data_IF_934684615527
#
_entry.id   IF_934684615527
#
_cell.length_a   1.000
_cell.length_b   1.000
_cell.length_c   1.000
_cell.angle_alpha   90.00
_cell.angle_beta   90.00
_cell.angle_gamma   90.00
#
_symmetry.space_group_name_H-M   'P 1'
#
loop_
_entity.id
_entity.type
_entity.pdbx_description
1 polymer ?
#
# COMPACT_ATOMS: atom_id res chain seq x y z
N UNK A 1 5.68 17.53 35.85
CA UNK A 1 6.48 17.81 34.33
C UNK A 1 5.29 17.90 33.23
N UNK A 2 4.50 18.18 33.32
CA UNK A 2 3.16 18.30 32.11
C UNK A 2 3.90 18.43 30.77
N UNK A 3 3.93 18.38 30.34
CA UNK A 3 4.39 17.76 28.34
C UNK A 3 2.96 18.60 27.92
N UNK A 4 3.30 19.64 27.91
CA UNK A 4 1.52 20.26 27.10
C UNK A 4 1.69 19.74 25.24
N UNK A 5 0.35 18.79 25.25
CA UNK A 5 -0.26 17.93 24.24
C UNK A 5 -0.22 18.68 22.96
N UNK A 6 0.76 19.34 22.65
CA UNK A 6 1.11 19.83 21.35
C UNK A 6 0.00 19.08 20.43
N UNK A 7 -0.91 20.29 20.26
CA UNK A 7 -2.12 20.04 19.39
C UNK A 7 -1.36 19.83 17.90
N UNK A 8 -1.57 18.54 17.42
CA UNK A 8 -0.97 18.04 16.06
C UNK A 8 -2.51 19.59 15.20
N UNK A 9 -1.39 19.92 14.54
CA UNK A 9 -2.33 20.94 13.49
C UNK A 9 -2.66 19.50 12.39
N UNK A 10 -3.99 19.91 11.49
CA UNK A 10 -4.90 19.28 10.49
C UNK A 10 -3.95 18.96 9.67
N UNK A 11 -2.62 19.60 9.03
CA UNK A 11 -1.10 18.78 8.29
C UNK A 11 -1.06 17.86 8.58
N UNK A 12 -0.53 17.54 10.00
CA UNK A 12 0.42 16.48 11.08
C UNK A 12 -0.48 15.42 10.83
N UNK A 13 -2.21 15.99 10.71
CA UNK A 13 -3.14 14.77 11.06
C UNK A 13 -3.10 14.01 9.66
N UNK A 14 -3.36 14.67 8.71
CA UNK A 14 -3.79 14.44 7.18
C UNK A 14 -2.10 13.66 6.76
N UNK A 15 -1.44 14.06 6.78
CA UNK A 15 -0.17 13.45 6.55
C UNK A 15 0.20 12.21 7.25
N UNK A 16 -0.08 11.94 8.78
CA UNK A 16 -0.42 10.52 9.35
C UNK A 16 -1.43 9.56 8.65
N UNK A 17 -2.46 10.18 8.55
CA UNK A 17 -3.82 9.16 7.55
C UNK A 17 -3.33 8.62 6.79
N UNK A 18 -2.76 9.69 5.72
CA UNK A 18 -1.72 9.12 4.37
C UNK A 18 -0.43 7.68 4.62
N UNK A 19 -0.25 7.75 5.75
CA UNK A 19 1.14 7.25 5.78
C UNK A 19 0.85 5.60 6.54
N UNK A 20 -0.38 5.87 7.29
CA UNK A 20 -1.04 4.77 7.57
C UNK A 20 -1.84 3.92 6.60
N UNK A 21 -2.61 4.81 6.19
CA UNK A 21 -3.26 3.75 4.94
C UNK A 21 -1.80 3.42 3.93
N UNK A 22 -1.13 4.08 3.34
CA UNK A 22 0.07 3.51 2.40
C UNK A 22 0.36 2.41 3.17
N UNK A 23 1.00 2.38 4.90
CA UNK A 23 1.68 1.28 5.34
C UNK A 23 0.73 0.32 5.51
N UNK A 24 -0.79 0.73 5.77
CA UNK A 24 -2.10 -0.66 5.73
C UNK A 24 -1.59 -1.48 4.15
N UNK A 25 -2.18 -0.79 3.50
CA UNK A 25 -2.07 -1.06 2.32
C UNK A 25 -0.86 -2.20 1.33
N UNK A 26 0.23 -1.28 1.79
CA UNK A 26 1.72 -1.87 1.53
C UNK A 26 1.70 -3.67 2.49
N UNK A 27 0.82 -3.71 3.71
CA UNK A 27 1.44 -4.49 4.90
C UNK A 27 0.16 -5.80 4.08
N UNK A 28 -1.11 -5.44 3.71
CA UNK A 28 -1.95 -5.86 3.05
C UNK A 28 -1.33 -6.85 1.89
N UNK A 29 -0.90 -6.19 1.02
CA UNK A 29 -0.16 -6.40 0.26
C UNK A 29 1.18 -7.78 0.13
N UNK A 30 1.96 -7.34 1.03
CA UNK A 30 2.68 -8.31 1.20
C UNK A 30 2.31 -9.59 1.57
N UNK A 31 1.25 -9.48 3.09
CA UNK A 31 0.23 -10.73 3.10
C UNK A 31 -0.03 -11.95 2.22
N UNK A 32 -1.04 -10.66 1.46
CA UNK A 32 -1.67 -11.75 0.08
C UNK A 32 -0.16 -12.25 -0.90
N UNK A 33 0.40 -11.31 -1.15
CA UNK A 33 1.62 -12.23 -2.29
C UNK A 33 2.14 -13.34 -1.19
N UNK A 34 2.82 -13.46 0.02
CA UNK A 34 3.05 -14.19 0.81
C UNK A 34 2.07 -15.03 0.87
N UNK A 35 1.04 -15.05 1.32
CA UNK A 35 -0.21 -15.84 1.33
C UNK A 35 -0.41 -16.84 -0.01
N UNK A 36 -0.57 -16.47 -1.13
CA UNK A 36 -0.46 -16.41 -2.59
C UNK A 36 0.52 -17.39 -3.03
N UNK A 37 1.93 -17.17 -2.71
CA UNK A 37 2.72 -17.74 -2.53
C UNK A 37 3.15 -19.02 -2.19
N UNK A 38 2.73 -19.18 -0.47
CA UNK A 38 2.31 -19.90 0.46
C UNK A 38 1.42 -21.20 0.15
N UNK A 39 0.37 -20.38 -0.78
CA UNK A 39 -0.70 -21.54 -1.25
C UNK A 39 -0.13 -22.05 -2.57
N UNK A 40 0.57 -21.57 -3.31
CA UNK A 40 1.14 -22.96 -4.48
C UNK A 40 2.05 -23.60 -4.09
N UNK A 41 2.89 -23.03 -3.16
CA UNK A 41 4.20 -23.86 -2.98
C UNK A 41 3.95 -25.42 -1.94
N UNK A 42 3.28 -25.33 -0.78
CA UNK A 42 2.53 -25.81 -0.09
C UNK A 42 1.11 -26.31 -0.33
N UNK A 43 0.54 -26.14 -0.93
CA UNK A 43 -1.01 -26.20 -1.11
C UNK A 43 -1.09 -27.57 -2.55
N UNK A 44 -1.53 -28.29 -2.45
CA UNK A 44 -1.82 -28.76 -3.71
C UNK A 44 -2.77 -28.89 -4.48
N UNK A 45 -3.04 -27.61 -5.70
CA UNK A 45 -4.19 -27.40 -6.28
C UNK A 45 -4.06 -28.85 -7.71
N UNK A 46 -4.80 -29.44 -7.90
CA UNK A 46 -5.17 -30.76 -8.72
C UNK A 46 -5.72 -29.50 -9.89
N UNK A 47 -4.55 -29.45 -11.04
CA UNK A 47 -4.99 -28.72 -12.23
C UNK A 47 -6.09 -28.92 -12.86
N UNK A 48 -6.46 -30.66 -13.05
CA UNK A 48 -6.89 -31.11 -14.11
C UNK A 48 -8.79 -31.58 -13.08
N UNK A 49 -8.73 -30.89 -11.73
CA UNK A 49 -9.63 -31.70 -10.99
C UNK A 49 -10.28 -30.26 -10.17
N UNK A 50 -9.52 -29.46 -10.33
CA UNK A 50 -10.00 -27.88 -9.58
C UNK A 50 -11.78 -28.04 -9.01
N UNK A 51 -12.64 -28.03 -8.07
CA UNK A 51 -13.69 -27.26 -8.12
C UNK A 51 -14.13 -26.30 -8.65
N UNK A 52 -14.89 -25.55 -8.96
CA UNK A 52 -15.05 -24.58 -10.11
C UNK A 52 -15.38 -22.85 -9.54
N UNK A 53 -15.97 -23.20 -7.37
CA UNK A 53 -15.74 -22.48 -6.90
C UNK A 53 -14.11 -22.22 -6.50
N UNK A 54 -13.38 -23.02 -6.08
CA UNK A 54 -12.01 -22.81 -5.65
C UNK A 54 -11.05 -22.33 -7.08
N UNK A 55 -11.78 -22.79 -8.21
CA UNK A 55 -10.58 -21.71 -9.17
C UNK A 55 -11.14 -20.18 -9.61
N UNK A 56 -12.26 -19.96 -9.22
CA UNK A 56 -13.13 -18.54 -9.32
C UNK A 56 -12.45 -17.99 -8.29
N UNK A 57 -12.51 -18.17 -6.98
CA UNK A 57 -12.02 -17.65 -5.84
C UNK A 57 -10.64 -17.09 -5.93
N UNK A 58 -9.51 -17.97 -6.38
CA UNK A 58 -8.09 -17.94 -7.02
C UNK A 58 -8.25 -16.78 -7.58
N UNK A 59 -8.40 -17.13 -8.90
CA UNK A 59 -9.03 -15.51 -9.98
C UNK A 59 -9.09 -14.59 -9.42
N UNK A 60 -9.99 -14.43 -8.48
CA UNK A 60 -10.61 -13.06 -7.97
C UNK A 60 -9.45 -12.70 -6.89
N UNK A 61 -8.65 -13.82 -6.18
CA UNK A 61 -8.16 -13.28 -5.40
C UNK A 61 -6.16 -12.47 -6.26
N UNK A 62 -6.19 -13.09 -7.26
CA UNK A 62 -4.90 -12.48 -8.45
C UNK A 62 -5.32 -11.45 -8.37
N UNK A 63 -6.83 -11.44 -8.56
CA UNK A 63 -7.71 -9.88 -9.16
C UNK A 63 -7.05 -8.76 -8.17
N UNK A 64 -7.74 -9.22 -7.10
CA UNK A 64 -7.83 -8.30 -6.23
C UNK A 64 -6.12 -8.25 -5.46
N UNK A 65 -5.04 -8.91 -5.80
CA UNK A 65 -3.68 -8.72 -5.41
C UNK A 65 -3.31 -7.74 -6.39
N UNK A 66 -3.50 -8.06 -7.82
CA UNK A 66 -2.95 -7.07 -8.77
C UNK A 66 -3.29 -5.72 -9.01
N UNK A 67 -5.05 -5.65 -8.46
CA UNK A 67 -5.57 -4.04 -7.83
C UNK A 67 -5.03 -3.50 -6.66
N UNK A 68 -4.53 -4.21 -5.35
CA UNK A 68 -3.56 -3.59 -4.46
C UNK A 68 -2.68 -3.26 -4.90
N UNK A 69 -1.62 -4.04 -5.73
CA UNK A 69 -0.41 -3.52 -6.20
C UNK A 69 -0.27 -2.11 -6.89
N UNK A 70 -1.31 -1.93 -8.03
CA UNK A 70 -1.80 -0.78 -8.80
C UNK A 70 -2.13 0.43 -7.74
N UNK A 71 -2.48 0.38 -6.69
CA UNK A 71 -3.67 0.88 -6.04
C UNK A 71 -2.40 1.80 -5.11
N UNK A 72 -1.49 0.94 -4.83
CA UNK A 72 -0.07 0.94 -3.84
C UNK A 72 0.87 2.31 -4.98
N UNK A 73 1.04 1.48 -5.82
CA UNK A 73 2.08 2.66 -7.46
C UNK A 73 1.39 3.86 -7.24
N UNK A 74 0.09 3.90 -7.59
CA UNK A 74 -0.74 5.32 -7.91
C UNK A 74 -0.76 6.23 -6.48
N UNK A 75 -0.98 5.42 -5.24
CA UNK A 75 -0.51 6.63 -4.15
C UNK A 75 0.89 6.87 -4.10
N UNK A 76 1.89 5.95 -4.53
CA UNK A 76 3.02 6.61 -4.60
C UNK A 76 2.76 7.47 -5.20
N UNK A 77 2.98 7.40 -6.73
CA UNK A 77 3.38 8.35 -7.40
C UNK A 77 2.56 9.70 -7.23
N UNK A 78 1.36 9.56 -6.76
CA UNK A 78 0.16 10.98 -6.31
C UNK A 78 1.20 11.49 -5.19
N UNK A 79 1.89 11.09 -4.72
CA UNK A 79 2.41 11.59 -3.16
C UNK A 79 4.15 12.07 -2.85
N UNK A 80 4.78 11.13 -3.98
CA UNK A 80 6.24 10.81 -3.78
C UNK A 80 7.27 11.78 -4.38
N UNK A 81 6.08 12.73 -5.83
CA UNK A 81 6.98 12.82 -6.78
C UNK A 81 7.20 14.84 -6.39
N UNK A 82 6.51 15.17 -5.79
CA UNK A 82 6.78 16.19 -5.47
C UNK A 82 7.98 17.21 -4.66
N UNK A 83 9.11 16.58 -4.85
CA UNK A 83 9.99 17.18 -4.25
C UNK A 83 10.61 18.06 -5.35
N UNK A 84 10.20 19.24 -5.78
CA UNK A 84 10.97 20.38 -6.16
C UNK A 84 11.31 21.42 -5.37
N UNK A 85 12.94 20.69 -5.17
CA UNK A 85 13.92 21.84 -4.58
C UNK A 85 13.64 23.50 -4.80
N UNK A 86 12.75 24.28 -4.80
CA UNK A 86 12.93 25.68 -4.84
C UNK A 86 14.46 26.15 -4.69
N UNK A 87 15.19 26.73 -5.37
CA UNK A 87 16.66 27.06 -5.06
C UNK A 87 16.19 28.33 -4.79
N UNK A 88 16.52 28.39 -3.42
CA UNK A 88 16.35 30.48 -2.76
C UNK A 88 17.56 31.23 -3.19
N UNK A 89 17.50 31.40 -4.12
CA UNK A 89 17.74 32.75 -4.79
C UNK A 89 17.73 33.87 -3.51
N UNK A 90 19.15 34.61 -3.21
CA UNK A 90 19.11 35.66 -2.13
C UNK A 90 18.55 37.09 -2.94
N UNK A 91 17.80 38.16 -2.20
CA UNK A 91 17.62 39.44 -2.69
C UNK A 91 18.94 39.81 -3.20
N UNK A 92 19.18 40.51 -4.45
CA UNK A 92 20.46 41.60 -4.61
C UNK A 92 19.42 42.74 -4.59
N UNK A 93 20.34 43.64 -3.67
CA UNK A 93 20.02 45.11 -3.44
C UNK A 93 20.72 45.64 -4.56
#
# INVERSE_FOLDING_TARGET
MDRPARRLTPEDIHARLILIIGASLAACFVLVTLGITYALIFVTQPLNAQAPNDAAFIDLLKTLAIFLTGSLGGVLAGNGLKSKPKPDTPPKG
#
